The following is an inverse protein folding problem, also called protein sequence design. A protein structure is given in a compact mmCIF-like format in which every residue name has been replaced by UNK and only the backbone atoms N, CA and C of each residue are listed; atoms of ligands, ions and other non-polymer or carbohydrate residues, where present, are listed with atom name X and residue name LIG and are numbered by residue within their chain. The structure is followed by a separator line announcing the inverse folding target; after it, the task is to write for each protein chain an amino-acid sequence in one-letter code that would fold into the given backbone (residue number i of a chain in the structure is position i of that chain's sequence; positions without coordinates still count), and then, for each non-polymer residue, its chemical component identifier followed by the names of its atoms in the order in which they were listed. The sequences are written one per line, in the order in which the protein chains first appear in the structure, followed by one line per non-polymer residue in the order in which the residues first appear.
data_IF_068827203775
#
_entry.id   IF_068827203775
#
_cell.length_a   1.000
_cell.length_b   1.000
_cell.length_c   1.000
_cell.angle_alpha   90.00
_cell.angle_beta   90.00
_cell.angle_gamma   90.00
#
_symmetry.space_group_name_H-M   'P 1'
#
loop_
_entity.id
_entity.type
_entity.pdbx_description
1 polymer ?
#
# COMPACT_ATOMS: atom_id res chain seq x y z
N UNK A 1 13.54 -68.83 9.73
CA UNK A 1 14.91 -68.40 8.53
C UNK A 1 15.64 -66.92 8.70
N UNK A 2 16.38 -66.80 8.84
CA UNK A 2 16.30 -65.66 9.80
C UNK A 2 17.01 -64.42 9.34
N UNK A 3 17.43 -63.35 10.47
CA UNK A 3 17.90 -62.34 10.66
C UNK A 3 18.46 -60.96 9.44
N UNK A 4 18.36 -60.09 10.13
CA UNK A 4 19.31 -59.39 11.40
C UNK A 4 19.22 -58.16 11.16
N UNK A 5 19.08 -57.55 12.58
CA UNK A 5 19.46 -56.10 13.17
C UNK A 5 21.20 -56.07 12.96
N UNK A 6 21.47 -55.38 12.49
CA UNK A 6 22.58 -54.41 13.35
C UNK A 6 23.11 -53.04 13.39
N UNK A 7 23.63 -52.91 14.82
CA UNK A 7 23.47 -51.81 15.12
C UNK A 7 24.71 -51.53 14.91
N UNK A 8 25.59 -50.54 15.03
CA UNK A 8 26.89 -50.10 15.25
C UNK A 8 27.20 -48.25 15.44
N UNK A 9 26.99 -47.35 16.64
CA UNK A 9 28.44 -47.27 17.45
C UNK A 9 29.34 -46.80 16.99
N UNK A 10 30.12 -45.65 16.96
CA UNK A 10 31.13 -45.03 16.71
C UNK A 10 32.21 -45.78 17.80
N UNK A 11 33.30 -46.20 17.08
CA UNK A 11 34.58 -45.99 17.85
C UNK A 11 35.66 -44.55 17.49
N UNK A 12 36.73 -44.69 17.83
CA UNK A 12 37.70 -43.75 17.69
C UNK A 12 38.94 -43.98 17.14
N UNK A 13 39.92 -43.21 16.30
CA UNK A 13 40.90 -42.85 15.97
C UNK A 13 41.74 -41.63 16.44
N UNK A 14 42.44 -41.77 17.50
CA UNK A 14 43.85 -41.40 17.90
C UNK A 14 44.65 -41.45 17.28
N UNK A 15 45.77 -40.44 16.71
CA UNK A 15 47.45 -40.78 16.68
C UNK A 15 47.51 -39.50 15.23
N UNK A 16 48.50 -38.97 15.90
CA UNK A 16 49.77 -37.94 15.98
C UNK A 16 50.14 -37.78 14.49
N UNK A 17 50.44 -36.39 14.32
CA UNK A 17 51.78 -35.66 13.96
C UNK A 17 51.27 -34.42 13.13
N UNK A 18 51.84 -32.88 13.05
CA UNK A 18 52.69 -32.55 13.31
C UNK A 18 53.35 -31.34 13.69
N UNK A 19 53.49 -30.40 14.58
CA UNK A 19 54.49 -29.05 14.06
C UNK A 19 53.52 -27.80 14.81
N UNK A 20 54.53 -26.81 15.37
CA UNK A 20 54.53 -25.24 15.39
C UNK A 20 53.02 -24.68 15.81
N UNK A 21 53.14 -23.65 16.85
CA UNK A 21 54.29 -22.87 17.54
C UNK A 21 53.61 -21.95 18.33
N UNK A 22 54.34 -21.82 19.44
CA UNK A 22 54.25 -20.83 20.80
C UNK A 22 52.72 -20.34 21.26
N UNK A 23 53.14 -19.70 22.35
CA UNK A 23 52.49 -18.35 23.36
C UNK A 23 51.41 -18.70 24.53
N UNK A 24 51.82 -19.76 26.20
CA UNK A 24 52.22 -18.56 26.91
C UNK A 24 51.03 -17.75 27.86
N UNK A 25 50.13 -18.26 29.14
CA UNK A 25 50.30 -17.51 29.98
C UNK A 25 48.87 -17.98 30.64
N UNK A 26 49.37 -18.02 31.99
CA UNK A 26 48.21 -17.58 33.50
C UNK A 26 46.99 -19.04 33.59
N UNK A 27 47.37 -19.74 34.23
CA UNK A 27 47.11 -19.43 35.92
C UNK A 27 45.55 -19.10 36.27
N UNK A 28 45.05 -19.82 37.05
CA UNK A 28 44.96 -20.41 38.64
C UNK A 28 43.58 -21.01 38.45
N UNK A 29 43.59 -22.20 39.40
CA UNK A 29 42.65 -22.98 39.87
C UNK A 29 42.25 -22.77 40.94
N UNK A 30 41.34 -23.28 41.40
CA UNK A 30 40.03 -23.18 41.96
C UNK A 30 38.92 -24.24 42.85
N UNK A 31 39.37 -25.63 43.29
CA UNK A 31 39.03 -26.80 43.74
C UNK A 31 38.06 -26.42 44.68
N UNK A 32 36.85 -26.98 44.86
CA UNK A 32 36.39 -27.61 46.36
C UNK A 32 36.06 -28.95 45.91
N UNK A 33 36.38 -30.15 46.90
CA UNK A 33 36.24 -31.34 47.18
C UNK A 33 34.88 -31.34 48.00
N UNK A 34 33.47 -32.21 47.38
CA UNK A 34 32.57 -33.59 48.47
C UNK A 34 31.96 -32.90 49.76
N UNK A 35 31.45 -34.06 49.90
CA UNK A 35 31.25 -35.22 50.27
C UNK A 35 29.81 -36.01 50.29
N UNK A 36 29.67 -37.45 49.75
CA UNK A 36 29.09 -38.24 50.01
C UNK A 36 28.00 -38.58 51.07
N UNK A 37 26.98 -39.46 50.69
CA UNK A 37 26.18 -39.72 51.80
C UNK A 37 25.24 -41.03 51.13
N UNK A 38 25.47 -42.35 51.51
CA UNK A 38 25.17 -43.16 51.41
C UNK A 38 23.42 -44.23 52.47
N UNK A 39 23.33 -44.69 51.85
CA UNK A 39 22.23 -45.57 51.59
C UNK A 39 21.34 -46.27 50.71
N UNK A 40 21.28 -47.71 50.38
CA UNK A 40 20.99 -48.68 51.32
C UNK A 40 20.22 -49.71 50.85
N UNK A 41 20.35 -50.86 49.91
CA UNK A 41 19.37 -52.00 49.79
C UNK A 41 18.04 -51.99 49.64
N UNK A 42 17.38 -52.57 48.47
CA UNK A 42 17.03 -54.08 48.42
C UNK A 42 16.60 -53.96 47.19
N UNK A 43 17.11 -55.46 46.27
CA UNK A 43 16.38 -55.98 45.51
C UNK A 43 15.24 -56.29 44.98
N UNK A 44 14.96 -56.33 43.94
CA UNK A 44 13.75 -57.11 43.38
C UNK A 44 13.02 -57.31 41.64
N UNK A 45 14.17 -58.46 41.28
CA UNK A 45 14.03 -59.05 40.34
C UNK A 45 12.89 -59.48 39.48
N UNK A 46 12.39 -58.90 38.09
CA UNK A 46 11.28 -59.64 37.59
C UNK A 46 10.53 -58.79 36.25
N UNK A 47 10.47 -58.99 35.13
CA UNK A 47 8.87 -58.79 34.33
C UNK A 47 9.83 -58.02 33.35
N UNK A 48 10.38 -58.62 32.26
CA UNK A 48 10.29 -57.66 31.09
C UNK A 48 8.47 -57.43 29.96
N UNK A 49 8.03 -56.93 29.85
CA UNK A 49 6.93 -56.51 29.02
C UNK A 49 7.17 -55.22 28.14
N UNK A 50 7.80 -55.08 27.13
CA UNK A 50 7.51 -53.60 26.38
C UNK A 50 6.24 -53.87 25.79
N UNK A 51 5.33 -53.03 25.83
CA UNK A 51 4.18 -52.64 25.68
C UNK A 51 4.21 -51.15 24.99
N UNK A 52 5.41 -50.96 23.58
CA UNK A 52 4.79 -50.02 22.63
C UNK A 52 3.33 -49.69 22.75
N UNK A 53 2.70 -48.98 23.24
CA UNK A 53 1.08 -48.69 23.39
C UNK A 53 0.79 -47.68 22.14
N UNK A 54 0.75 -48.37 20.96
CA UNK A 54 0.50 -47.56 19.59
C UNK A 54 -0.79 -46.57 19.84
N UNK A 55 -0.03 -45.15 19.28
CA UNK A 55 -1.09 -44.32 19.32
C UNK A 55 -2.03 -44.16 18.47
N UNK A 56 -3.79 -44.29 18.80
CA UNK A 56 -4.49 -44.72 17.92
C UNK A 56 -4.28 -43.47 16.43
N UNK A 57 -4.31 -43.57 15.52
CA UNK A 57 -4.37 -42.62 14.48
C UNK A 57 -5.89 -42.98 14.25
N UNK A 58 -6.41 -41.44 14.80
CA UNK A 58 -7.97 -41.07 14.23
C UNK A 58 -8.98 -40.93 15.40
N UNK A 59 -8.77 -40.88 16.27
CA UNK A 59 -9.37 -39.41 17.42
C UNK A 59 -9.62 -37.75 16.75
N UNK A 60 -10.36 -37.59 16.37
CA UNK A 60 -10.89 -36.15 16.26
C UNK A 60 -10.32 -35.66 17.99
N UNK A 61 -9.39 -35.28 18.33
CA UNK A 61 -8.93 -34.32 19.57
C UNK A 61 -9.98 -33.18 20.01
N UNK A 62 -10.88 -33.42 20.67
CA UNK A 62 -12.11 -32.41 21.06
C UNK A 62 -11.50 -31.21 21.29
N UNK A 63 -11.58 -30.41 20.43
CA UNK A 63 -11.15 -28.71 20.27
C UNK A 63 -12.28 -28.49 21.77
N UNK A 64 -11.71 -28.00 22.71
CA UNK A 64 -12.31 -27.35 24.11
C UNK A 64 -12.58 -26.04 23.32
N UNK A 65 -14.02 -26.29 23.20
CA UNK A 65 -13.89 -24.85 22.35
C UNK A 65 -14.69 -23.77 23.46
N UNK A 66 -14.24 -23.81 24.70
CA UNK A 66 -14.16 -22.92 26.26
C UNK A 66 -13.28 -22.05 25.92
N UNK A 67 -12.26 -21.50 25.33
CA UNK A 67 -11.70 -20.41 25.08
C UNK A 67 -12.32 -19.45 25.67
N UNK A 68 -12.25 -18.69 26.47
CA UNK A 68 -13.14 -17.30 26.30
C UNK A 68 -12.71 -15.78 25.16
N UNK A 69 -13.61 -15.79 24.73
CA UNK A 69 -13.82 -14.56 23.55
C UNK A 69 -12.84 -13.74 23.62
N UNK A 70 -12.65 -13.30 24.86
CA UNK A 70 -12.12 -11.85 25.19
C UNK A 70 -9.96 -12.47 25.05
N UNK A 71 -10.07 -13.56 24.85
CA UNK A 71 -8.53 -13.88 25.06
C UNK A 71 -8.06 -13.84 23.22
N UNK A 72 -9.00 -13.38 22.25
CA UNK A 72 -8.80 -13.33 21.12
C UNK A 72 -7.79 -12.17 20.36
N UNK A 73 -6.94 -12.34 19.77
CA UNK A 73 -6.39 -10.77 19.17
C UNK A 73 -7.73 -10.19 18.31
N UNK A 74 -7.30 -9.06 18.62
CA UNK A 74 -8.52 -8.06 18.01
C UNK A 74 -9.28 -7.58 16.61
N UNK A 75 -8.19 -8.46 15.72
CA UNK A 75 -8.55 -8.94 14.23
C UNK A 75 -9.05 -10.36 13.93
N UNK A 76 -9.06 -10.93 15.32
CA UNK A 76 -9.59 -12.33 15.36
C UNK A 76 -10.69 -12.20 15.74
N UNK A 77 -11.23 -11.57 17.04
CA UNK A 77 -12.52 -11.75 17.76
C UNK A 77 -13.08 -11.79 16.32
N UNK A 78 -14.05 -12.37 16.30
CA UNK A 78 -15.28 -12.91 15.84
C UNK A 78 -16.26 -11.24 15.73
N UNK A 79 -16.09 -10.71 13.95
CA UNK A 79 -16.63 -9.20 14.01
C UNK A 79 -18.09 -9.89 14.57
N UNK A 80 -18.59 -9.04 15.69
CA UNK A 80 -19.59 -8.83 15.77
C UNK A 80 -20.48 -8.34 14.51
N UNK A 81 -21.58 -9.20 14.32
CA UNK A 81 -21.89 -9.20 12.83
C UNK A 81 -21.97 -7.62 12.01
N UNK A 82 -21.00 -7.67 11.11
CA UNK A 82 -20.47 -6.93 9.95
C UNK A 82 -21.92 -6.10 9.69
N UNK A 83 -22.14 -5.69 10.10
CA UNK A 83 -23.23 -4.56 10.48
C UNK A 83 -23.06 -2.83 9.57
N UNK A 84 -23.40 -2.27 8.71
CA UNK A 84 -23.19 -1.87 7.73
C UNK A 84 -24.24 -0.25 8.86
N UNK A 85 -23.80 0.41 8.87
CA UNK A 85 -24.10 1.56 9.52
C UNK A 85 -24.71 2.90 8.55
N UNK A 86 -25.04 3.95 8.69
CA UNK A 86 -25.54 4.93 8.17
C UNK A 86 -24.19 5.68 7.74
N UNK A 87 -23.16 5.67 8.57
CA UNK A 87 -21.92 6.08 8.74
C UNK A 87 -21.16 5.49 7.68
N UNK A 88 -21.30 4.07 7.28
CA UNK A 88 -20.20 3.53 6.37
C UNK A 88 -20.59 3.90 5.00
N UNK A 89 -21.87 4.77 4.79
CA UNK A 89 -22.48 5.27 2.89
C UNK A 89 -22.07 6.99 3.10
N UNK A 90 -22.63 7.28 4.30
CA UNK A 90 -22.38 8.70 4.62
C UNK A 90 -21.38 9.22 4.40
N UNK A 91 -20.32 8.66 5.25
CA UNK A 91 -19.32 9.20 5.86
C UNK A 91 -18.42 9.10 3.96
N UNK A 92 -18.08 8.07 3.88
CA UNK A 92 -17.13 8.29 1.82
C UNK A 92 -17.98 9.30 1.15
N UNK A 93 -19.26 9.84 0.82
CA UNK A 93 -20.07 10.77 0.49
C UNK A 93 -19.67 11.98 0.68
N UNK A 94 -20.15 11.89 1.96
CA UNK A 94 -19.91 13.62 2.39
C UNK A 94 -18.26 13.73 2.34
N UNK A 95 -17.35 13.53 2.51
CA UNK A 95 -16.31 13.68 2.32
C UNK A 95 -15.66 13.67 0.59
N UNK A 96 -16.07 13.04 0.08
CA UNK A 96 -15.89 13.25 -1.70
C UNK A 96 -16.78 14.36 -1.94
N UNK A 97 -17.86 14.70 -1.70
CA UNK A 97 -18.79 15.89 -1.57
C UNK A 97 -17.41 17.25 -1.26
N UNK A 98 -17.38 16.98 0.37
CA UNK A 98 -16.42 18.31 0.88
C UNK A 98 -15.26 18.24 -0.07
N UNK A 99 -14.54 17.28 -0.24
CA UNK A 99 -13.04 17.58 -0.86
C UNK A 99 -13.74 18.57 -2.32
N UNK A 100 -14.50 18.02 -3.36
CA UNK A 100 -14.18 18.93 -4.39
C UNK A 100 -15.28 19.90 -4.51
N UNK A 101 -16.08 20.27 -3.65
CA UNK A 101 -16.79 21.27 -3.22
C UNK A 101 -15.19 22.41 -2.29
N UNK A 102 -14.73 22.18 -1.73
CA UNK A 102 -13.58 23.05 -1.20
C UNK A 102 -12.22 23.08 -2.49
N UNK A 103 -12.14 22.36 -3.48
CA UNK A 103 -11.59 22.44 -4.68
C UNK A 103 -12.19 22.91 -6.07
N UNK A 104 -13.54 23.26 -5.86
CA UNK A 104 -14.07 24.27 -6.80
C UNK A 104 -14.02 25.27 -6.06
N UNK A 105 -14.29 25.61 -5.15
CA UNK A 105 -14.26 27.42 -3.98
C UNK A 105 -12.68 27.24 -4.11
N UNK A 106 -11.42 27.05 -4.08
CA UNK A 106 -10.28 26.85 -4.29
C UNK A 106 -9.83 27.68 -5.76
N UNK A 107 -10.51 26.67 -6.92
CA UNK A 107 -10.31 27.14 -8.28
C UNK A 107 -11.00 28.09 -8.74
N UNK A 108 -12.00 28.80 -8.31
CA UNK A 108 -12.63 29.93 -8.65
C UNK A 108 -12.59 31.37 -8.05
N UNK A 109 -11.72 30.96 -6.69
CA UNK A 109 -11.11 32.21 -5.76
C UNK A 109 -9.82 31.98 -6.64
N UNK A 110 -9.29 31.22 -7.06
CA UNK A 110 -7.94 31.17 -7.49
C UNK A 110 -7.82 32.19 -9.12
N UNK A 111 -9.01 31.80 -9.98
CA UNK A 111 -9.17 32.68 -11.71
C UNK A 111 -9.75 33.89 -11.15
N UNK A 112 -10.68 33.79 -9.84
CA UNK A 112 -11.33 35.35 -10.20
C UNK A 112 -9.86 36.46 -9.66
N UNK A 113 -9.31 36.03 -8.57
CA UNK A 113 -8.11 36.80 -8.12
C UNK A 113 -7.09 36.73 -8.92
N UNK A 114 -7.10 36.11 -9.98
CA UNK A 114 -5.87 36.05 -11.35
C UNK A 114 -6.56 36.72 -11.98
N UNK A 115 -8.14 36.86 -12.54
CA UNK A 115 -8.35 37.43 -13.21
C UNK A 115 -8.25 39.32 -12.87
N UNK A 116 -8.70 39.80 -11.62
CA UNK A 116 -8.55 41.16 -11.13
C UNK A 116 -6.93 41.37 -11.05
N UNK A 117 -5.79 40.80 -10.67
CA UNK A 117 -4.85 40.99 -11.33
C UNK A 117 -4.13 41.41 -12.51
N UNK A 118 -4.85 40.68 -13.56
CA UNK A 118 -4.42 40.56 -14.77
C UNK A 118 -4.95 41.84 -14.93
N UNK A 119 -6.24 42.26 -15.43
CA UNK A 119 -7.14 43.42 -15.09
C UNK A 119 -6.39 44.69 -14.78
N UNK A 120 -5.84 44.46 -13.98
CA UNK A 120 -4.68 45.80 -13.54
C UNK A 120 -3.37 46.22 -14.00
N UNK A 121 -2.77 44.79 -14.15
CA UNK A 121 -1.81 44.77 -15.14
C UNK A 121 -1.83 45.20 -16.58
N UNK A 122 -3.33 45.36 -17.02
CA UNK A 122 -3.53 45.71 -18.33
C UNK A 122 -3.93 46.94 -18.08
N UNK A 123 -4.24 47.70 -17.29
CA UNK A 123 -4.66 48.98 -16.62
C UNK A 123 -6.18 48.91 -17.47
N UNK A 124 -6.88 48.10 -17.37
CA UNK A 124 -8.53 48.00 -17.57
C UNK A 124 -9.53 47.58 -16.43
N UNK A 125 -10.83 47.96 -16.60
CA UNK A 125 -11.56 47.29 -15.39
C UNK A 125 -11.81 46.02 -15.13
N UNK A 126 -12.11 45.19 -14.66
CA UNK A 126 -12.68 43.80 -14.45
C UNK A 126 -13.94 43.54 -15.37
N UNK A 127 -14.77 44.93 -15.38
CA UNK A 127 -16.06 45.09 -16.32
C UNK A 127 -15.35 44.64 -17.84
N UNK A 128 -14.38 45.71 -18.11
CA UNK A 128 -13.84 45.49 -19.64
C UNK A 128 -13.32 44.21 -19.86
N UNK A 129 -12.42 43.60 -18.82
CA UNK A 129 -11.68 42.76 -19.42
C UNK A 129 -12.72 41.48 -19.85
N UNK A 130 -13.94 41.10 -19.00
CA UNK A 130 -15.05 40.80 -18.73
C UNK A 130 -15.90 40.62 -20.51
N UNK A 131 -15.58 41.71 -20.75
CA UNK A 131 -16.34 42.53 -21.94
C UNK A 131 -15.54 41.92 -23.87
N UNK A 132 -13.97 41.57 -23.15
CA UNK A 132 -12.99 41.27 -23.98
C UNK A 132 -13.05 39.72 -23.86
N UNK A 133 -13.15 38.67 -22.90
CA UNK A 133 -13.26 37.38 -22.87
C UNK A 133 -14.29 37.54 -23.23
N UNK A 134 -15.03 37.93 -24.49
CA UNK A 134 -16.43 36.99 -25.06
C UNK A 134 -16.26 35.40 -25.72
N UNK A 135 -14.82 34.66 -25.88
CA UNK A 135 -14.81 33.81 -26.79
C UNK A 135 -14.50 32.45 -25.89
N UNK A 136 -15.12 31.09 -25.93
CA UNK A 136 -14.56 30.46 -24.71
C UNK A 136 -13.00 30.07 -25.25
N UNK A 137 -12.46 30.51 -26.17
CA UNK A 137 -10.73 29.92 -25.93
C UNK A 137 -10.13 31.41 -25.35
N UNK A 138 -10.33 32.17 -25.11
CA UNK A 138 -10.06 33.46 -24.34
C UNK A 138 -9.96 33.35 -23.14
N UNK A 139 -10.93 32.66 -22.59
CA UNK A 139 -11.59 32.67 -21.54
C UNK A 139 -10.53 31.05 -20.54
N UNK A 140 -10.53 29.97 -21.85
CA UNK A 140 -10.17 29.10 -21.10
C UNK A 140 -8.64 28.84 -21.20
N UNK A 141 -7.56 29.81 -22.39
CA UNK A 141 -6.51 30.24 -22.22
C UNK A 141 -6.08 31.02 -20.94
N UNK A 142 -6.71 32.10 -19.97
CA UNK A 142 -6.99 32.98 -19.05
C UNK A 142 -6.72 31.87 -17.99
N UNK A 143 -8.00 30.75 -18.00
CA UNK A 143 -8.12 29.71 -17.32
C UNK A 143 -6.46 29.44 -17.01
N UNK A 144 -5.73 28.52 -18.16
CA UNK A 144 -4.71 28.04 -18.00
C UNK A 144 -3.26 28.77 -17.68
N UNK A 145 -3.64 30.00 -17.77
CA UNK A 145 -2.30 31.20 -17.53
C UNK A 145 -2.43 31.82 -15.77
N UNK A 146 -4.08 31.47 -15.28
CA UNK A 146 -3.99 31.31 -13.67
C UNK A 146 -3.35 30.53 -12.76
N UNK A 147 -2.87 28.97 -13.60
CA UNK A 147 -2.50 28.23 -12.87
C UNK A 147 -3.15 27.49 -11.83
N UNK A 148 -4.89 27.38 -12.08
CA UNK A 148 -6.02 27.02 -11.06
C UNK A 148 -6.22 25.74 -10.61
N UNK A 149 -5.31 24.64 -11.20
CA UNK A 149 -5.35 23.39 -10.97
C UNK A 149 -4.41 23.23 -9.81
N UNK A 150 -2.94 23.65 -9.86
CA UNK A 150 -2.01 23.77 -9.18
C UNK A 150 -2.32 24.36 -7.92
N UNK A 151 -2.72 25.75 -8.49
CA UNK A 151 -2.89 26.35 -6.65
C UNK A 151 -4.48 26.43 -6.17
N UNK A 152 -5.43 25.65 -6.70
CA UNK A 152 -7.01 25.21 -5.93
C UNK A 152 -6.32 23.75 -5.37
N UNK A 153 -5.47 23.05 -6.01
CA UNK A 153 -5.11 21.52 -5.47
C UNK A 153 -4.48 21.57 -4.30
N UNK A 154 -3.14 22.61 -4.00
CA UNK A 154 -3.13 23.32 -3.06
C UNK A 154 -3.30 23.44 -1.93
N UNK A 155 -4.29 24.57 -1.78
CA UNK A 155 -5.06 25.14 -1.02
C UNK A 155 -6.28 24.13 -0.40
N UNK A 156 -6.82 23.12 -1.29
CA UNK A 156 -7.29 22.36 -0.67
C UNK A 156 -6.52 21.41 -0.08
N UNK A 157 -5.61 20.58 -0.12
CA UNK A 157 -4.80 19.66 0.35
C UNK A 157 -4.30 20.62 1.66
N UNK A 158 -4.18 21.19 1.75
CA UNK A 158 -3.55 22.35 3.24
C UNK A 158 -5.31 22.20 4.40
N UNK A 159 -6.48 22.00 3.71
CA UNK A 159 -7.53 22.52 4.30
C UNK A 159 -8.30 20.81 4.80
N UNK A 160 -8.10 20.09 3.47
CA UNK A 160 -8.87 18.75 3.63
C UNK A 160 -7.71 17.72 4.17
N UNK A 161 -6.66 17.82 3.95
CA UNK A 161 -5.80 16.69 5.02
C UNK A 161 -5.93 16.69 6.72
N UNK A 162 -5.87 18.13 7.01
CA UNK A 162 -5.99 18.15 8.36
C UNK A 162 -7.27 17.46 8.78
N UNK A 163 -8.23 17.89 8.42
CA UNK A 163 -9.90 17.35 8.57
C UNK A 163 -9.98 16.04 8.44
N UNK A 164 -8.63 15.26 7.34
CA UNK A 164 -9.39 13.76 7.04
C UNK A 164 -8.22 13.13 8.41
N UNK A 165 -7.42 13.82 8.80
CA UNK A 165 -6.35 13.04 10.19
C UNK A 165 -7.56 13.06 10.80
N UNK A 166 -7.80 14.20 11.43
CA UNK A 166 -8.81 14.10 12.44
C UNK A 166 -10.14 13.59 12.72
N UNK A 167 -10.74 13.43 11.63
CA UNK A 167 -11.47 12.14 11.49
C UNK A 167 -11.40 10.89 10.95
N UNK A 168 -9.70 10.76 10.79
CA UNK A 168 -9.22 9.09 10.73
C UNK A 168 -8.74 8.59 12.58
N UNK A 169 -8.62 9.80 12.90
CA UNK A 169 -7.72 9.58 14.44
C UNK A 169 -9.19 9.42 15.39
N UNK A 170 -9.62 10.03 15.14
CA UNK A 170 -11.36 9.66 16.48
C UNK A 170 -11.97 8.13 16.03
N UNK A 171 -11.93 8.22 14.38
CA UNK A 171 -12.58 6.87 14.06
C UNK A 171 -11.52 5.41 14.31
N UNK A 172 -10.37 5.72 14.14
CA UNK A 172 -9.73 4.35 14.29
C UNK A 172 -9.16 4.58 16.04
N UNK A 173 -9.78 5.15 17.04
CA UNK A 173 -10.32 5.04 17.94
C UNK A 173 -11.08 4.17 18.67
N UNK A 174 -12.42 4.10 17.20
CA UNK A 174 -13.53 3.04 18.03
C UNK A 174 -13.20 1.77 17.09
N UNK A 175 -12.41 2.16 15.97
CA UNK A 175 -12.02 0.82 15.52
C UNK A 175 -11.26 0.83 14.37
N UNK A 176 -10.30 -0.13 15.09
CA UNK A 176 -8.49 -0.02 14.44
C UNK A 176 -8.94 -0.96 12.76
N UNK A 177 -9.88 -1.59 12.26
CA UNK A 177 -10.22 -1.95 10.84
C UNK A 177 -10.06 -0.69 9.60
N UNK A 178 -10.23 0.72 10.02
CA UNK A 178 -10.52 1.69 9.75
C UNK A 178 -9.24 2.04 8.82
N UNK A 179 -8.62 2.34 9.76
CA UNK A 179 -7.01 2.54 9.15
C UNK A 179 -5.75 1.64 9.23
N UNK A 180 -5.49 1.44 8.61
CA UNK A 180 -4.39 0.04 8.61
C UNK A 180 -2.76 0.68 8.89
N UNK A 181 -2.27 0.56 9.89
CA UNK A 181 -1.20 1.65 9.83
C UNK A 181 0.24 0.84 10.65
N UNK A 182 0.48 -0.81 10.42
CA UNK A 182 1.20 -1.57 10.33
C UNK A 182 2.36 -1.16 10.43
N UNK A 183 3.61 -1.73 10.89
CA UNK A 183 4.58 -2.19 10.57
C UNK A 183 5.00 -2.45 9.28
N UNK A 184 5.85 -1.94 8.25
CA UNK A 184 5.91 -3.10 7.04
C UNK A 184 7.89 -2.56 7.21
N UNK A 185 7.77 -4.46 6.09
CA UNK A 185 9.41 -3.98 6.21
C UNK A 185 9.85 -3.79 4.52
N UNK A 186 11.26 -3.25 4.80
CA UNK A 186 11.85 -2.66 3.57
C UNK A 186 11.10 -3.56 1.90
N UNK A 187 11.40 -4.55 2.64
CA UNK A 187 11.36 -5.63 1.43
C UNK A 187 9.54 -5.39 1.21
N UNK A 188 8.74 -5.13 1.63
CA UNK A 188 7.56 -5.14 1.24
C UNK A 188 7.32 -3.75 0.49
N UNK A 189 8.20 -2.41 1.38
CA UNK A 189 7.95 -1.23 0.28
C UNK A 189 8.82 -1.76 -1.40
N UNK A 190 9.87 -2.27 -1.32
CA UNK A 190 10.30 -2.82 -2.56
C UNK A 190 9.83 -3.43 -3.45
N UNK A 191 8.40 -4.43 -2.89
CA UNK A 191 8.00 -5.34 -3.78
C UNK A 191 6.99 -4.47 -4.21
N UNK A 192 6.48 -3.34 -3.34
CA UNK A 192 5.09 -2.19 -3.18
C UNK A 192 4.95 -1.50 -4.57
N UNK A 193 6.47 -1.26 -4.76
CA UNK A 193 7.36 -0.30 -5.73
C UNK A 193 7.32 -0.82 -7.33
N UNK A 194 8.13 -1.86 -7.41
CA UNK A 194 7.84 -3.16 -8.06
C UNK A 194 6.29 -3.32 -8.79
N UNK A 195 5.39 -3.40 -7.72
CA UNK A 195 3.60 -3.89 -8.26
C UNK A 195 3.38 -2.16 -9.08
N UNK A 196 3.62 -0.74 -8.44
CA UNK A 196 3.53 0.25 -8.99
C UNK A 196 4.08 0.50 -10.40
N UNK A 197 5.15 -0.26 -10.41
CA UNK A 197 6.05 0.39 -11.95
C UNK A 197 5.02 -0.67 -12.72
N UNK A 198 4.79 -1.95 -12.42
CA UNK A 198 4.09 -2.75 -13.52
C UNK A 198 2.75 -2.27 -13.71
N UNK A 199 2.35 -1.45 -12.70
CA UNK A 199 0.82 -0.82 -13.25
C UNK A 199 0.79 0.34 -14.15
N UNK A 200 1.87 1.16 -13.74
CA UNK A 200 2.37 1.77 -14.88
C UNK A 200 2.48 1.64 -16.28
N UNK A 201 3.43 0.20 -16.53
CA UNK A 201 3.73 -0.35 -17.95
C UNK A 201 2.09 -0.65 -18.36
N UNK A 202 1.37 -1.01 -17.29
CA UNK A 202 -0.05 -1.49 -18.02
C UNK A 202 -1.19 -0.31 -18.38
N UNK A 203 -0.33 0.87 -17.81
CA UNK A 203 -1.42 2.35 -18.05
C UNK A 203 -0.56 2.62 -19.55
N UNK A 204 0.37 2.52 -19.48
CA UNK A 204 0.52 2.75 -21.20
C UNK A 204 0.38 1.96 -21.86
N UNK A 205 0.56 0.80 -21.76
CA UNK A 205 0.06 0.08 -22.97
C UNK A 205 -1.47 -0.04 -23.23
N UNK A 206 -2.29 0.14 -21.90
CA UNK A 206 -3.69 1.09 -21.90
C UNK A 206 -4.20 1.89 -22.88
N UNK A 207 -3.22 2.84 -22.78
CA UNK A 207 -3.02 4.18 -23.28
C UNK A 207 -3.10 3.85 -24.72
N UNK A 208 -2.07 3.43 -24.96
CA UNK A 208 -1.40 3.46 -26.70
C UNK A 208 -2.46 1.91 -27.27
N UNK A 209 -3.32 1.39 -26.62
CA UNK A 209 -4.50 0.71 -27.30
C UNK A 209 -5.62 1.70 -27.20
N UNK A 210 -5.64 2.24 -26.63
CA UNK A 210 -6.83 3.56 -26.49
C UNK A 210 -6.19 4.71 -27.50
N UNK A 211 -5.58 5.28 -28.07
CA UNK A 211 -4.80 5.94 -28.98
C UNK A 211 -4.97 5.16 -30.20
N UNK A 212 -4.82 3.52 -30.31
CA UNK A 212 -5.41 3.16 -31.79
C UNK A 212 -6.77 2.96 -32.08
N UNK A 213 -7.08 2.40 -30.81
CA UNK A 213 -8.75 2.33 -31.17
C UNK A 213 -9.80 4.07 -31.58
N UNK A 214 -9.12 5.04 -31.18
CA UNK A 214 -9.22 6.14 -31.12
C UNK A 214 -9.61 6.67 -32.89
N UNK A 215 -8.49 6.37 -33.05
CA UNK A 215 -8.44 6.56 -34.81
C UNK A 215 -9.61 6.11 -35.91
N UNK A 216 -10.34 4.86 -34.97
CA UNK A 216 -11.54 4.56 -35.47
C UNK A 216 -13.26 5.12 -35.09
N UNK A 217 -12.79 5.83 -34.49
CA UNK A 217 -13.69 6.07 -33.14
C UNK A 217 -14.59 7.59 -32.76
N UNK A 218 -14.40 8.41 -33.51
CA UNK A 218 -14.49 10.27 -33.50
C UNK A 218 -15.09 10.62 -32.40
N UNK A 219 -15.57 10.25 -31.33
CA UNK A 219 -16.28 10.67 -29.88
C UNK A 219 -14.91 10.03 -29.02
N UNK A 220 -14.20 8.78 -29.35
CA UNK A 220 -13.04 8.35 -28.09
C UNK A 220 -11.64 9.77 -28.97
N UNK A 221 -11.67 10.16 -29.72
CA UNK A 221 -10.45 10.70 -30.43
C UNK A 221 -10.95 12.17 -29.50
N UNK A 222 -12.18 12.36 -29.47
CA UNK A 222 -12.41 14.01 -29.03
C UNK A 222 -12.27 13.57 -27.53
N UNK A 223 -12.18 12.38 -26.85
CA UNK A 223 -11.87 12.65 -25.28
C UNK A 223 -10.34 12.57 -25.32
N UNK A 224 -10.01 11.34 -25.98
CA UNK A 224 -8.37 11.85 -25.82
C UNK A 224 -7.99 12.71 -25.89
N UNK A 225 -8.01 14.06 -27.20
CA UNK A 225 -7.46 15.01 -27.41
C UNK A 225 -7.62 15.70 -25.95
N UNK A 226 -9.08 16.07 -25.91
CA UNK A 226 -9.26 16.63 -24.98
C UNK A 226 -8.54 16.36 -23.33
N UNK A 227 -8.58 15.23 -22.86
CA UNK A 227 -7.50 14.56 -21.91
C UNK A 227 -5.47 15.05 -22.06
N UNK A 228 -5.17 14.88 -23.59
CA UNK A 228 -3.81 15.12 -23.58
C UNK A 228 -3.84 16.92 -23.88
N UNK A 229 -4.67 17.73 -24.13
CA UNK A 229 -4.61 18.74 -23.70
C UNK A 229 -4.54 19.39 -22.21
N UNK A 230 -5.46 18.76 -21.15
CA UNK A 230 -5.32 18.95 -20.09
C UNK A 230 -4.09 18.32 -19.44
N UNK A 231 -3.47 17.62 -19.81
CA UNK A 231 -2.23 16.98 -19.31
C UNK A 231 -1.26 17.81 -19.40
N UNK A 232 -0.88 18.45 -21.22
CA UNK A 232 -0.03 19.30 -21.62
C UNK A 232 -0.23 20.69 -20.90
N UNK A 233 -1.49 21.08 -20.58
CA UNK A 233 -1.32 22.53 -18.99
C UNK A 233 -0.67 22.32 -18.60
N UNK A 234 -0.55 20.81 -17.21
CA UNK A 234 0.12 20.86 -16.22
C UNK A 234 2.47 20.88 -16.56
N UNK A 235 2.22 20.14 -17.80
CA UNK A 235 3.37 20.47 -17.85
C UNK A 235 4.57 21.93 -18.65
N UNK A 236 3.40 22.89 -19.21
CA UNK A 236 3.53 23.92 -19.15
C UNK A 236 3.24 25.30 -18.04
N UNK A 237 2.53 24.64 -17.11
CA UNK A 237 2.01 25.76 -16.14
C UNK A 237 3.05 26.69 -15.73
N UNK A 238 2.70 27.92 -15.32
CA UNK A 238 3.43 29.07 -14.83
C UNK A 238 3.82 28.83 -13.43
N UNK A 239 3.25 27.47 -12.82
CA UNK A 239 4.50 27.72 -11.26
C UNK A 239 5.96 26.78 -11.57
N UNK A 240 6.56 27.05 -10.62
CA UNK A 240 7.50 26.35 -10.67
C UNK A 240 7.37 24.98 -10.77
N UNK A 241 8.60 24.63 -11.43
CA UNK A 241 8.44 22.27 -10.69
C UNK A 241 8.49 22.15 -9.61
N UNK A 242 9.36 22.81 -8.18
CA UNK A 242 9.16 22.70 -7.35
C UNK A 242 7.85 22.64 -6.63
N UNK A 243 6.83 23.37 -7.14
CA UNK A 243 5.68 23.40 -6.52
C UNK A 243 4.87 22.51 -6.95
N UNK A 244 4.93 22.57 -8.04
CA UNK A 244 4.03 21.21 -8.86
C UNK A 244 4.41 19.85 -8.28
N UNK A 245 5.96 19.77 -7.79
CA UNK A 245 6.22 18.50 -7.37
C UNK A 245 5.94 18.10 -5.81
N UNK A 246 5.92 19.48 -4.93
CA UNK A 246 5.13 19.59 -3.55
C UNK A 246 3.66 19.29 -4.03
N UNK A 247 2.72 19.66 -4.47
CA UNK A 247 1.08 19.63 -4.73
C UNK A 247 0.85 18.15 -5.68
N UNK A 248 1.21 18.27 -6.88
CA UNK A 248 1.09 16.74 -7.30
C UNK A 248 1.42 15.82 -7.57
N UNK A 249 3.14 15.43 -7.16
CA UNK A 249 3.84 14.58 -6.55
C UNK A 249 3.25 13.86 -5.09
N UNK A 250 2.87 14.90 -4.34
CA UNK A 250 3.48 14.65 -2.70
C UNK A 250 2.42 15.01 -2.21
N UNK A 251 1.46 16.01 -1.94
CA UNK A 251 0.03 16.70 -1.18
C UNK A 251 -1.32 15.65 -1.89
N UNK A 252 -1.17 15.97 -2.80
CA UNK A 252 -2.51 15.30 -3.54
C UNK A 252 -2.59 13.58 -3.46
N UNK A 253 -1.56 13.16 -3.72
CA UNK A 253 -1.68 11.68 -3.22
C UNK A 253 -2.01 10.97 -1.92
N UNK A 254 -1.16 12.10 -0.84
CA UNK A 254 -1.79 12.02 0.66
C UNK A 254 -2.95 12.30 0.93
N UNK A 255 -3.45 13.50 0.13
CA UNK A 255 -5.04 13.43 0.56
C UNK A 255 -6.20 12.73 0.06
N UNK A 256 -5.78 12.31 -1.07
CA UNK A 256 -6.29 10.91 -2.17
C UNK A 256 -5.78 9.91 -1.01
N UNK A 257 -5.28 9.17 -0.72
CA UNK A 257 -4.75 7.58 -0.11
C UNK A 257 -5.54 7.94 0.94
N UNK A 258 -5.32 8.96 2.14
CA UNK A 258 -6.07 9.44 3.29
C UNK A 258 -7.82 9.20 2.81
N UNK A 259 -8.25 9.82 1.98
CA UNK A 259 -9.50 10.18 1.80
C UNK A 259 -9.73 7.89 1.44
N UNK A 260 -9.48 7.97 0.45
CA UNK A 260 -9.70 6.76 -0.23
C UNK A 260 -9.73 5.29 0.20
N UNK A 261 -8.26 5.27 0.37
CA UNK A 261 -8.02 3.89 1.58
C UNK A 261 -7.89 4.25 3.22
N UNK A 262 -8.24 5.48 3.48
CA UNK A 262 -8.71 5.52 5.23
C UNK A 262 -9.64 5.68 5.37
N UNK A 263 -10.74 6.33 4.22
CA UNK A 263 -12.48 6.68 4.73
C UNK A 263 -13.13 5.67 4.18
N UNK A 264 -12.86 6.01 2.71
CA UNK A 264 -13.76 4.94 1.78
C UNK A 264 -13.59 3.50 2.12
N UNK A 265 -12.37 3.26 1.92
CA UNK A 265 -12.04 1.65 1.34
C UNK A 265 -12.33 1.31 3.10
N UNK A 266 -11.60 1.85 4.47
CA UNK A 266 -12.12 1.38 5.58
C UNK A 266 -13.25 1.55 6.37
N UNK A 267 -14.44 2.02 6.01
CA UNK A 267 -16.04 2.51 6.02
C UNK A 267 -16.40 0.70 5.31
N UNK A 268 -16.47 0.93 4.17
CA UNK A 268 -16.68 -0.33 3.29
C UNK A 268 -16.00 -1.73 3.81
N UNK A 269 -14.74 -1.48 4.05
CA UNK A 269 -14.51 -3.13 4.55
C UNK A 269 -14.74 -3.48 5.73
N UNK A 270 -14.92 -2.63 6.52
CA UNK A 270 -15.68 -2.78 8.49
C UNK A 270 -17.28 -3.04 8.20
N UNK A 271 -17.82 -2.91 6.59
CA UNK A 271 -19.42 -3.43 6.74
C UNK A 271 -19.35 -4.78 6.11
N UNK A 272 -18.80 -4.98 4.76
CA UNK A 272 -18.80 -5.80 3.52
C UNK A 272 -17.18 -6.80 3.88
N UNK A 273 -16.39 -6.18 4.04
CA UNK A 273 -14.72 -7.32 3.94
C UNK A 273 -14.09 -6.59 2.79
N UNK A 274 -13.03 -6.91 2.75
CA UNK A 274 -11.98 -6.37 1.94
C UNK A 274 -11.94 -6.41 0.79
N UNK A 275 -12.81 -7.68 0.13
CA UNK A 275 -12.89 -7.61 -1.47
C UNK A 275 -13.88 -6.59 -2.05
N UNK A 276 -14.80 -6.38 -0.96
CA UNK A 276 -15.86 -5.69 -1.71
C UNK A 276 -15.27 -4.18 -1.42
N UNK A 277 -14.28 -3.79 -0.47
CA UNK A 277 -13.61 -2.38 -0.10
C UNK A 277 -13.16 -2.03 -1.36
N UNK A 278 -12.07 -3.16 -2.25
CA UNK A 278 -11.30 -2.82 -3.03
C UNK A 278 -12.21 -2.71 -4.02
N UNK A 279 -12.91 -3.34 -4.60
CA UNK A 279 -13.63 -2.87 -5.40
C UNK A 279 -14.27 -1.95 -5.84
N UNK A 280 -15.47 -1.74 -4.34
CA UNK A 280 -15.84 -0.38 -4.16
C UNK A 280 -14.85 0.70 -4.37
N UNK A 281 -13.78 1.27 -3.54
CA UNK A 281 -13.06 2.06 -3.55
C UNK A 281 -12.20 2.51 -4.51
N UNK A 282 -12.14 0.89 -5.26
CA UNK A 282 -11.35 1.61 -6.87
C UNK A 282 -12.62 2.11 -8.03
N UNK A 283 -13.16 1.67 -7.95
CA UNK A 283 -14.71 2.09 -9.11
C UNK A 283 -14.98 3.89 -8.57
N UNK A 284 -14.86 3.98 -7.43
CA UNK A 284 -15.28 5.78 -6.71
C UNK A 284 -14.32 5.95 -6.83
N UNK A 285 -12.82 5.79 -6.66
CA UNK A 285 -11.68 6.54 -7.29
C UNK A 285 -11.34 6.66 -8.53
N UNK A 286 -11.77 5.44 -9.50
CA UNK A 286 -11.77 6.15 -10.70
C UNK A 286 -12.75 7.31 -11.08
N UNK A 287 -14.28 7.10 -10.22
CA UNK A 287 -14.87 7.95 -10.95
C UNK A 287 -14.88 8.89 -10.25
N UNK A 288 -14.12 9.59 -9.58
CA UNK A 288 -13.61 10.77 -9.02
C UNK A 288 -12.59 11.50 -9.83
N UNK A 289 -12.05 11.21 -11.16
CA UNK A 289 -11.36 11.87 -11.98
C UNK A 289 -12.45 12.85 -12.85
N UNK A 290 -13.66 12.42 -13.07
CA UNK A 290 -14.55 13.03 -13.67
C UNK A 290 -14.38 12.99 -15.33
N UNK A 291 -12.97 12.42 -15.65
CA UNK A 291 -12.61 12.41 -16.84
C UNK A 291 -12.60 11.02 -17.31
N UNK A 292 -12.92 10.30 -18.93
CA UNK A 292 -13.15 9.22 -19.05
C UNK A 292 -12.24 8.95 -19.55
N UNK A 293 -10.88 9.13 -20.12
CA UNK A 293 -9.95 8.72 -20.26
C UNK A 293 -8.96 8.19 -19.42
N UNK A 294 -8.69 9.77 -18.36
CA UNK A 294 -8.17 9.13 -16.91
C UNK A 294 -8.86 7.79 -16.28
N UNK A 295 -10.38 8.33 -16.08
CA UNK A 295 -10.82 7.23 -14.95
C UNK A 295 -10.53 5.58 -15.87
N UNK A 296 -10.66 5.68 -17.29
CA UNK A 296 -10.37 4.27 -17.80
C UNK A 296 -8.77 3.47 -16.93
N UNK A 297 -7.85 4.39 -17.16
CA UNK A 297 -6.20 3.83 -16.86
C UNK A 297 -6.30 3.75 -15.32
N UNK A 298 -6.77 4.81 -14.29
CA UNK A 298 -6.53 4.87 -12.93
C UNK A 298 -6.78 3.69 -12.62
N UNK A 299 -8.45 2.49 -12.98
CA UNK A 299 -8.71 1.43 -12.35
C UNK A 299 -7.83 0.57 -12.27
N UNK A 300 -6.63 0.66 -13.17
CA UNK A 300 -5.67 -0.54 -12.95
C UNK A 300 -4.86 -0.01 -11.58
N UNK A 301 -4.38 1.19 -11.91
CA UNK A 301 -3.67 2.26 -10.30
C UNK A 301 -4.40 1.88 -9.01
N UNK A 302 -5.47 2.09 -9.40
CA UNK A 302 -6.50 1.85 -8.61
C UNK A 302 -6.44 0.87 -7.47
N UNK A 303 -6.95 -0.18 -8.16
CA UNK A 303 -6.45 -1.57 -8.03
C UNK A 303 -5.58 -1.89 -7.22
N UNK A 304 -4.52 -1.92 -7.73
CA UNK A 304 -3.47 -2.43 -7.40
C UNK A 304 -2.85 -1.74 -5.97
N UNK A 305 -3.18 -0.49 -5.81
CA UNK A 305 -3.03 0.42 -4.93
C UNK A 305 -3.79 -0.13 -3.26
N UNK A 306 -4.85 -0.51 -3.87
CA UNK A 306 -6.02 -1.03 -2.85
C UNK A 306 -5.47 -2.38 -2.52
N UNK A 307 -5.35 -2.93 -3.25
CA UNK A 307 -5.25 -4.28 -2.78
C UNK A 307 -3.48 -4.70 -2.17
N UNK A 308 -2.26 -3.66 -2.35
CA UNK A 308 -1.33 -3.61 -2.02
C UNK A 308 -1.37 -3.18 -0.22
N UNK A 309 -2.69 -2.18 -0.42
CA UNK A 309 -3.18 -1.56 1.23
C UNK A 309 -3.45 -2.54 2.15
N UNK A 310 -4.28 -3.85 1.61
CA UNK A 310 -4.86 -4.83 1.87
C UNK A 310 -3.75 -5.58 2.74
N UNK A 311 -2.30 -5.87 1.88
CA UNK A 311 -1.73 -7.28 1.74
C UNK A 311 -0.75 -6.51 2.79
N UNK A 312 -0.50 -5.40 3.24
CA UNK A 312 0.58 -5.03 3.53
C UNK A 312 0.27 -3.92 4.99
N UNK A 313 -1.19 -3.64 4.84
CA UNK A 313 -1.92 -3.54 5.96
C UNK A 313 -1.24 -1.95 6.67
N UNK A 314 -0.96 -1.21 5.86
CA UNK A 314 0.03 0.22 6.34
C UNK A 314 -0.94 0.87 4.85
N UNK A 315 -1.00 2.30 5.38
CA UNK A 315 -1.75 3.16 4.62
C UNK A 315 -0.16 4.18 4.16
N UNK A 316 0.72 3.89 4.40
CA UNK A 316 2.14 4.75 4.18
C UNK A 316 2.22 4.16 2.58
N UNK A 317 2.60 3.06 2.45
CA UNK A 317 2.56 1.94 1.52
C UNK A 317 1.52 2.69 0.53
N UNK A 318 0.62 2.67 -0.28
CA UNK A 318 -0.20 3.20 -1.18
C UNK A 318 0.08 4.90 -1.28
N UNK A 319 0.11 5.11 -0.33
CA UNK A 319 0.96 6.76 -0.64
C UNK A 319 2.03 6.70 -1.27
N UNK A 320 3.19 6.20 -0.82
CA UNK A 320 4.45 6.10 -1.20
C UNK A 320 4.24 5.58 -2.94
N UNK A 321 3.57 4.79 -3.34
CA UNK A 321 3.01 3.86 -4.30
C UNK A 321 2.55 5.33 -5.72
N UNK A 322 1.30 5.88 -5.24
CA UNK A 322 0.77 7.04 -5.27
C UNK A 322 1.88 8.39 -5.59
N UNK A 323 2.59 8.31 -4.56
CA UNK A 323 3.42 9.46 -4.94
C UNK A 323 4.35 9.29 -6.43
N UNK A 324 4.74 7.74 -6.57
CA UNK A 324 5.48 7.23 -7.24
C UNK A 324 5.04 7.39 -8.35
N UNK A 325 3.67 6.95 -8.47
CA UNK A 325 3.01 7.52 -10.26
C UNK A 325 2.52 8.54 -10.20
N UNK A 326 2.13 9.19 -9.29
CA UNK A 326 2.27 10.80 -9.75
C UNK A 326 3.42 11.34 -10.39
N UNK A 327 4.68 11.07 -9.71
CA UNK A 327 5.92 11.44 -9.84
C UNK A 327 6.69 11.31 -11.28
N UNK A 328 6.04 10.18 -11.77
CA UNK A 328 6.68 9.64 -12.86
C UNK A 328 5.67 9.95 -14.17
N UNK A 329 4.33 9.75 -13.68
CA UNK A 329 3.09 10.06 -14.42
C UNK A 329 2.90 11.17 -15.37
N UNK A 330 3.64 12.35 -14.39
CA UNK A 330 2.83 13.76 -14.80
C UNK A 330 4.12 14.16 -15.20
N UNK A 331 4.99 13.64 -16.12
CA UNK A 331 6.29 14.43 -17.09
C UNK A 331 6.87 14.80 -15.80
N UNK A 332 6.92 14.83 -14.46
CA UNK A 332 8.08 15.72 -13.63
C UNK A 332 9.10 15.69 -13.18
N UNK A 333 9.25 14.07 -13.31
CA UNK A 333 10.55 13.14 -13.88
C UNK A 333 11.67 13.52 -14.70
N UNK A 334 10.52 13.59 -16.01
CA UNK A 334 11.46 14.06 -17.29
C UNK A 334 11.90 15.41 -16.87
N UNK A 335 10.98 16.48 -16.99
CA UNK A 335 11.21 17.80 -16.98
C UNK A 335 12.70 17.72 -15.67
N UNK A 336 12.73 17.12 -14.30
CA UNK A 336 13.66 17.43 -13.55
C UNK A 336 14.94 16.53 -13.89
N UNK A 337 14.80 15.82 -14.88
CA UNK A 337 16.51 14.84 -15.13
C UNK A 337 16.90 15.68 -16.46
N UNK A 338 15.63 16.82 -17.06
CA UNK A 338 16.13 17.43 -18.05
C UNK A 338 16.49 16.52 -19.29
N UNK A 339 15.52 15.14 -19.19
CA UNK A 339 15.75 14.19 -20.56
C UNK A 339 15.03 14.41 -21.52
N UNK A 340 14.90 14.32 -22.89
CA UNK A 340 14.06 14.76 -23.71
C UNK A 340 13.11 13.23 -23.85
N UNK A 341 12.78 13.34 -25.53
CA UNK A 341 11.73 12.04 -25.82
C UNK A 341 12.78 10.63 -25.85
N UNK A 342 14.38 10.60 -26.07
CA UNK A 342 15.11 9.37 -26.01
C UNK A 342 15.08 9.22 -24.30
N UNK A 343 14.64 10.36 -23.53
CA UNK A 343 14.46 9.55 -21.77
C UNK A 343 13.34 8.93 -21.41
N UNK A 344 12.42 9.49 -22.13
CA UNK A 344 10.66 9.50 -22.19
C UNK A 344 10.59 7.84 -22.32
N UNK A 345 11.23 7.74 -23.39
CA UNK A 345 11.22 6.31 -24.30
C UNK A 345 11.61 5.21 -23.25
N UNK A 346 13.06 5.62 -22.48
CA UNK A 346 13.85 4.86 -22.10
C UNK A 346 12.73 4.66 -20.38
N UNK A 347 12.23 5.57 -19.83
CA UNK A 347 11.73 5.51 -18.91
C UNK A 347 10.38 4.65 -18.90
N UNK A 348 9.27 4.63 -20.12
CA UNK A 348 8.65 3.81 -20.84
C UNK A 348 9.20 1.98 -20.74
N UNK A 349 10.13 2.09 -21.58
CA UNK A 349 10.78 0.61 -21.25
C UNK A 349 10.74 0.39 -20.08
N UNK A 350 11.88 0.99 -19.43
CA UNK A 350 11.52 0.42 -17.51
C UNK A 350 10.16 0.07 -17.32
N UNK A 351 9.48 0.70 -17.34
CA UNK A 351 7.57 0.32 -17.00
C UNK A 351 7.26 -0.96 -17.75
N UNK A 352 7.28 -0.89 -18.73
CA UNK A 352 7.05 -2.30 -19.54
C UNK A 352 8.07 -3.29 -19.11
N UNK A 353 9.71 -3.36 -18.66
CA UNK A 353 10.11 -4.14 -17.91
C UNK A 353 10.08 -5.10 -16.71
N UNK A 354 9.02 -3.64 -15.84
CA UNK A 354 8.66 -3.85 -14.72
C UNK A 354 7.33 -5.22 -14.73
N UNK A 355 6.19 -5.01 -15.88
CA UNK A 355 5.22 -5.96 -15.72
C UNK A 355 5.09 -7.51 -14.99
N UNK A 356 6.43 -7.73 -15.29
CA UNK A 356 6.79 -9.27 -14.67
C UNK A 356 7.05 -9.52 -13.35
N UNK A 357 8.59 -8.57 -13.22
CA UNK A 357 8.68 -8.84 -11.81
C UNK A 357 7.73 -8.03 -10.77
N UNK A 358 6.72 -7.28 -11.61
CA UNK A 358 5.63 -6.46 -10.22
C UNK A 358 4.35 -7.86 -9.98
N UNK A 359 3.77 -8.16 -11.57
CA UNK A 359 3.22 -9.44 -10.96
C UNK A 359 3.80 -10.87 -10.12
N UNK A 360 4.66 -10.73 -10.33
CA UNK A 360 5.46 -11.82 -9.30
C UNK A 360 5.83 -10.97 -7.39
N UNK A 361 5.95 -10.45 -7.64
CA UNK A 361 5.83 -9.37 -6.16
C UNK A 361 4.23 -9.20 -5.47
N UNK A 362 3.25 -9.23 -6.23
CA UNK A 362 1.89 -8.93 -5.78
C UNK A 362 1.70 -10.54 -4.88
N UNK A 363 2.13 -11.49 -5.64
CA UNK A 363 2.36 -13.58 -5.15
C UNK A 363 3.15 -13.12 -3.87
N UNK A 364 4.25 -12.35 -4.13
CA UNK A 364 5.07 -12.78 -2.83
C UNK A 364 4.55 -11.50 -1.48
N UNK A 365 4.15 -10.64 -2.04
CA UNK A 365 3.19 -9.92 -0.98
C UNK A 365 1.89 -10.65 -0.45
N UNK A 366 1.24 -11.56 -1.56
CA UNK A 366 0.05 -12.24 -0.72
C UNK A 366 0.75 -13.50 0.58
N UNK A 367 1.94 -14.04 -0.10
CA UNK A 367 2.57 -14.81 0.51
C UNK A 367 3.24 -14.40 2.04
N UNK A 368 3.67 -13.12 1.84
CA UNK A 368 3.86 -13.00 3.25
C UNK A 368 2.64 -12.37 4.30
N UNK A 369 1.60 -11.80 3.79
CA UNK A 369 1.00 -11.90 4.66
C UNK A 369 -0.04 -12.84 4.56
N UNK A 370 -0.23 -13.41 4.14
CA UNK A 370 -1.08 -15.00 4.51
C UNK A 370 0.33 -15.82 5.74
N UNK A 371 1.56 -15.79 5.13
CA UNK A 371 2.24 -16.21 6.60
C UNK A 371 2.57 -15.53 8.09
N UNK A 372 2.10 -14.28 7.79
CA UNK A 372 1.63 -13.54 8.76
C UNK A 372 0.40 -13.90 9.36
N UNK A 373 -0.63 -13.77 8.73
CA UNK A 373 -1.67 -14.36 9.32
C UNK A 373 -1.90 -15.58 10.20
N UNK A 374 -0.92 -16.33 9.66
CA UNK A 374 -1.28 -18.35 9.84
C UNK A 374 -0.02 -17.59 11.88
N UNK A 375 1.15 -17.01 11.44
CA UNK A 375 2.07 -16.72 12.89
C UNK A 375 1.10 -16.35 13.80
N UNK A 376 0.14 -15.30 13.43
CA UNK A 376 -0.76 -14.38 14.33
C UNK A 376 -1.68 -15.70 15.57
N UNK A 377 -1.81 -16.73 14.43
CA UNK A 377 -3.12 -17.78 14.37
C UNK A 377 -2.44 -18.29 15.36
N UNK A 378 -1.24 -18.87 15.47
CA UNK A 378 -0.35 -19.83 16.13
C UNK A 378 -0.02 -18.74 17.19
N UNK A 379 0.13 -17.99 17.52
CA UNK A 379 0.90 -16.98 18.57
C UNK A 379 -0.61 -16.42 19.65
N UNK A 380 -1.75 -16.88 19.09
CA UNK A 380 -2.71 -16.38 19.69
C UNK A 380 -3.63 -17.96 20.39
N UNK A 381 -3.19 -18.80 19.40
CA UNK A 381 -3.75 -20.42 20.34
C UNK A 381 -2.74 -21.18 20.22
N UNK A 382 -1.62 -21.09 20.98
CA UNK A 382 -0.18 -21.97 20.92
C UNK A 382 -1.05 -23.53 20.74
N UNK A 383 -0.86 -24.33 20.46
CA UNK A 383 -1.38 -25.67 20.65
C UNK A 383 0.01 -26.25 21.57
N UNK A 384 -0.53 -26.66 23.09
CA UNK A 384 0.16 -26.88 23.63
C UNK A 384 0.78 -28.41 23.17
N UNK A 385 2.15 -28.12 22.65
CA UNK A 385 2.97 -29.11 22.48
C UNK A 385 3.69 -30.30 23.69
N UNK A 386 2.58 -31.34 23.54
CA UNK A 386 2.78 -32.36 24.46
C UNK A 386 4.03 -32.68 25.14
N UNK A 387 4.51 -32.36 26.60
CA UNK A 387 5.86 -33.08 26.78
C UNK A 387 6.03 -34.34 27.44
#
# INVERSE_FOLDING_TARGET
MPNRCFNNQAPPLGGASDGASHGSGGASYGLRNAPYGSGGATYGVGGTANSCDSVPYGQPMSRNTDMNRDQWPPHMKPTGKRRASVVTFIAPIAFMILHYAVLSVMAFVRVFSFMRVYAAQKGISYGDLMLELKSKDAMTELIAKSDAANYASFYTMLIVIPLYLVYLYLRKKRSSSILLTRRVSSLQLLLSLFVIFAAMGLTQLWMLGIQEISQSWPWLMEKLHSYLDAVSTFETAPSSLFFRILVIAILVPIGEELLFRGIVQGEIRRAFGSTAAVIATTLLFAFFHLDVIQSSYVVIAGLVISITYELTEQVAIPMIMHMAFNFIGSGVLSQLMGVGEAGDRIILYVMFGFIFPGIASIFFLKRIHKNKQASEQDAAFPVAKGW
#
